data_IF_480936267696
#
_entry.id   IF_480936267696
#
_cell.length_a   1.000
_cell.length_b   1.000
_cell.length_c   1.000
_cell.angle_alpha   90.00
_cell.angle_beta   90.00
_cell.angle_gamma   90.00
#
_symmetry.space_group_name_H-M   'P 1'
#
loop_
_entity.id
_entity.type
_entity.pdbx_description
1 polymer ?
#
# COMPACT_ATOMS: atom_id res chain seq x y z
N UNK A 1 4.63 -8.98 -21.24
CA UNK A 1 4.69 -8.29 -20.52
C UNK A 1 6.25 -7.71 -19.91
N UNK A 2 6.19 -6.73 -19.18
CA UNK A 2 7.50 -6.74 -18.47
C UNK A 2 8.01 -7.65 -17.49
N UNK A 3 9.53 -8.24 -17.86
CA UNK A 3 9.95 -9.78 -16.80
C UNK A 3 10.64 -9.25 -16.19
N UNK A 4 10.39 -9.26 -14.67
CA UNK A 4 11.23 -9.48 -13.42
C UNK A 4 10.49 -8.25 -12.64
N UNK A 5 11.52 -8.33 -11.64
CA UNK A 5 10.48 -7.28 -9.97
C UNK A 5 12.22 -6.42 -9.18
N UNK A 6 11.58 -5.53 -8.76
CA UNK A 6 12.47 -4.99 -8.20
C UNK A 6 13.87 -5.77 -6.93
N UNK A 7 14.68 -5.46 -7.39
CA UNK A 7 16.06 -5.91 -6.89
C UNK A 7 16.76 -5.00 -5.67
N UNK A 8 17.82 -6.01 -4.90
CA UNK A 8 18.56 -5.28 -3.86
C UNK A 8 19.26 -4.18 -4.61
N UNK A 9 20.48 -4.71 -6.07
CA UNK A 9 20.60 -3.57 -6.68
C UNK A 9 19.75 -2.87 -7.27
N UNK A 10 18.81 -3.57 -8.15
CA UNK A 10 18.32 -2.27 -9.14
C UNK A 10 17.58 -1.10 -8.22
N UNK A 11 16.83 -1.31 -6.89
CA UNK A 11 16.75 -0.24 -6.09
C UNK A 11 17.93 0.61 -5.45
N UNK A 12 18.49 -0.03 -5.04
CA UNK A 12 20.10 0.44 -4.81
C UNK A 12 20.68 1.91 -5.50
N UNK A 13 20.59 0.95 -7.01
CA UNK A 13 21.55 1.47 -8.11
C UNK A 13 20.22 3.20 -8.76
N UNK A 14 18.89 2.59 -8.24
CA UNK A 14 17.58 3.76 -8.31
C UNK A 14 17.77 4.84 -7.50
N UNK A 15 18.29 4.87 -6.21
CA UNK A 15 18.60 5.45 -5.06
C UNK A 15 19.61 6.68 -5.26
N UNK A 16 20.64 5.91 -5.73
CA UNK A 16 21.73 6.44 -5.98
C UNK A 16 22.40 7.60 -7.22
N UNK A 17 20.99 7.59 -8.02
CA UNK A 17 21.05 8.53 -9.45
C UNK A 17 19.53 9.16 -8.64
N UNK A 18 18.73 9.13 -8.33
CA UNK A 18 18.03 9.94 -7.81
C UNK A 18 18.30 11.89 -7.45
N UNK A 19 17.72 12.17 -7.56
CA UNK A 19 18.32 14.02 -7.01
C UNK A 19 17.25 13.81 -5.92
N UNK A 20 16.97 12.92 -5.49
CA UNK A 20 16.19 13.11 -3.93
C UNK A 20 17.71 13.39 -2.88
N UNK A 21 17.21 13.84 -1.59
CA UNK A 21 18.07 13.72 -0.81
C UNK A 21 18.38 12.31 -0.03
N UNK A 22 19.78 11.70 0.21
CA UNK A 22 19.86 10.37 0.34
C UNK A 22 19.58 9.70 1.23
N UNK A 23 18.78 10.73 2.48
CA UNK A 23 18.23 10.16 3.53
C UNK A 23 16.92 9.62 3.37
N UNK A 24 16.33 9.99 2.36
CA UNK A 24 15.19 9.71 1.39
C UNK A 24 14.78 8.17 1.32
N UNK A 25 15.62 7.27 1.22
CA UNK A 25 15.55 6.25 1.45
C UNK A 25 15.61 5.46 2.51
N UNK A 26 14.85 4.08 2.63
CA UNK A 26 15.38 3.06 3.80
C UNK A 26 15.06 1.63 3.03
N UNK A 27 15.90 1.01 3.96
CA UNK A 27 16.31 -0.40 3.72
C UNK A 27 15.04 -1.30 4.69
N UNK A 28 14.33 -2.00 3.74
CA UNK A 28 13.49 -2.73 3.92
C UNK A 28 13.97 -4.71 2.86
N UNK A 29 13.69 -5.33 3.67
CA UNK A 29 13.38 -6.63 2.93
C UNK A 29 14.77 -6.74 1.76
N UNK A 30 16.05 -5.89 2.27
CA UNK A 30 17.40 -6.19 1.44
C UNK A 30 16.94 -4.52 0.21
N UNK A 31 15.41 -4.57 -0.01
CA UNK A 31 15.28 -3.49 -1.31
C UNK A 31 15.57 -1.80 -0.49
N UNK A 32 16.32 -0.91 -1.30
CA UNK A 32 16.18 0.57 -0.85
C UNK A 32 15.30 0.99 -1.67
N UNK A 33 13.89 1.30 -0.76
CA UNK A 33 12.73 1.87 -1.33
C UNK A 33 12.43 3.85 -0.80
N UNK A 34 12.18 4.38 -1.66
CA UNK A 34 11.16 6.01 -1.19
C UNK A 34 10.98 5.61 0.18
N UNK A 35 10.82 6.74 0.78
CA UNK A 35 10.13 7.17 1.78
C UNK A 35 9.23 7.84 1.43
N UNK A 36 8.60 8.87 0.35
CA UNK A 36 7.17 8.75 0.03
C UNK A 36 7.02 7.64 -1.09
N UNK A 37 5.72 7.10 -1.20
CA UNK A 37 5.25 6.19 -1.88
C UNK A 37 4.06 7.16 -2.89
N UNK A 38 3.98 6.45 -4.55
CA UNK A 38 2.79 7.09 -4.97
C UNK A 38 1.32 6.50 -4.91
N UNK A 39 0.06 6.63 -4.19
CA UNK A 39 -0.73 6.15 -4.16
C UNK A 39 -1.88 6.58 -5.07
N UNK A 40 -2.91 5.60 -5.85
CA UNK A 40 -3.57 5.88 -7.33
C UNK A 40 -5.04 5.72 -6.66
N UNK A 41 -5.57 6.05 -6.25
CA UNK A 41 -7.34 5.89 -5.12
C UNK A 41 -8.04 6.65 -5.83
N UNK A 42 -7.88 8.10 -5.91
CA UNK A 42 -8.46 8.84 -6.32
C UNK A 42 -9.02 9.57 -7.82
N UNK A 43 -9.58 10.22 -8.07
CA UNK A 43 -10.19 10.21 -9.52
C UNK A 43 -11.27 9.60 -10.04
N UNK A 44 -11.51 9.72 -11.56
CA UNK A 44 -13.20 9.16 -12.16
C UNK A 44 -11.92 8.37 -12.95
N UNK A 45 -12.79 7.24 -13.56
CA UNK A 45 -12.39 6.11 -14.38
C UNK A 45 -12.53 6.67 -15.81
N UNK A 46 -12.03 7.77 -16.36
CA UNK A 46 -11.74 8.68 -17.64
C UNK A 46 -10.72 8.84 -17.78
N UNK A 47 -10.65 9.01 -19.28
CA UNK A 47 -9.45 9.22 -19.63
C UNK A 47 -8.91 10.36 -19.43
N UNK A 48 -9.33 11.50 -19.33
CA UNK A 48 -8.38 12.98 -18.31
C UNK A 48 -7.63 12.27 -17.21
N UNK A 49 -8.36 11.60 -16.21
CA UNK A 49 -7.49 11.14 -15.11
C UNK A 49 -6.38 10.00 -15.00
N UNK A 50 -7.06 9.37 -16.49
CA UNK A 50 -5.88 8.27 -16.80
C UNK A 50 -4.11 9.29 -17.44
N UNK A 51 -4.28 10.34 -17.85
CA UNK A 51 -3.83 11.14 -18.82
C UNK A 51 -3.12 11.80 -17.69
N UNK A 52 -3.21 12.47 -16.84
CA UNK A 52 -3.49 13.28 -15.30
C UNK A 52 -2.55 12.49 -14.41
N UNK A 53 -3.03 11.16 -13.87
CA UNK A 53 -2.57 10.16 -13.37
C UNK A 53 -1.00 9.55 -13.91
N UNK A 54 -1.25 9.24 -14.92
CA UNK A 54 0.00 8.79 -16.13
C UNK A 54 1.40 9.89 -16.00
N UNK A 55 1.00 11.43 -16.12
CA UNK A 55 2.00 11.83 -16.01
C UNK A 55 2.54 12.59 -14.95
N UNK A 56 1.24 12.54 -13.53
CA UNK A 56 2.14 12.37 -12.26
C UNK A 56 2.95 11.44 -11.70
N UNK A 57 2.35 9.77 -12.02
CA UNK A 57 3.28 8.60 -11.92
C UNK A 57 4.53 8.97 -12.44
N UNK A 58 5.01 9.06 -13.97
CA UNK A 58 6.07 9.52 -14.74
C UNK A 58 7.08 10.57 -13.95
N UNK A 59 6.36 11.52 -13.57
CA UNK A 59 6.86 12.82 -12.81
C UNK A 59 7.87 12.39 -11.54
N UNK A 60 6.80 11.87 -10.86
CA UNK A 60 7.29 11.18 -9.53
C UNK A 60 8.17 10.24 -9.57
N UNK A 61 8.67 9.56 -10.14
CA UNK A 61 9.68 8.69 -10.59
C UNK A 61 10.78 9.21 -11.10
N UNK A 62 10.72 10.10 -11.61
CA UNK A 62 11.81 10.89 -12.09
C UNK A 62 12.69 11.99 -10.96
N UNK A 63 11.98 11.76 -10.00
CA UNK A 63 11.79 12.93 -9.51
C UNK A 63 13.00 12.13 -7.69
N UNK A 64 12.51 10.80 -8.11
CA UNK A 64 13.07 10.14 -6.96
C UNK A 64 12.42 9.14 -6.04
N UNK A 65 11.35 8.48 -6.60
CA UNK A 65 10.11 7.96 -5.91
C UNK A 65 9.92 6.53 -6.64
N UNK A 66 10.34 5.22 -5.77
CA UNK A 66 10.39 4.32 -6.64
C UNK A 66 9.34 3.13 -6.03
N UNK A 67 8.52 3.76 -5.34
CA UNK A 67 7.42 3.03 -4.36
C UNK A 67 5.91 3.68 -5.42
N UNK A 68 5.35 2.94 -6.28
CA UNK A 68 3.88 2.56 -6.29
C UNK A 68 2.73 1.38 -6.19
N UNK A 69 1.82 2.30 -5.53
CA UNK A 69 0.95 1.52 -4.73
C UNK A 69 -0.74 1.79 -5.82
N UNK A 70 -1.30 0.81 -5.99
CA UNK A 70 -2.59 0.48 -6.16
C UNK A 70 -3.41 -0.63 -5.65
N UNK A 71 -4.64 -0.64 -6.14
CA UNK A 71 -5.43 -2.20 -6.10
C UNK A 71 -6.23 -2.09 -7.49
N UNK A 72 -6.57 -3.06 -7.74
CA UNK A 72 -7.46 -3.60 -9.15
C UNK A 72 -8.99 -2.75 -8.89
N UNK A 73 -9.27 -2.63 -7.91
CA UNK A 73 -10.87 -1.58 -7.71
C UNK A 73 -10.64 -0.65 -7.91
N UNK A 74 -9.64 0.42 -7.63
CA UNK A 74 -9.25 1.37 -7.92
C UNK A 74 -9.58 2.32 -9.38
N UNK A 75 -11.03 3.18 -9.51
CA UNK A 75 -11.18 3.60 -10.95
C UNK A 75 -11.49 2.40 -11.74
N UNK A 76 -12.15 1.42 -11.10
CA UNK A 76 -12.69 0.40 -11.69
C UNK A 76 -11.35 -0.28 -13.21
N UNK A 77 -9.96 -0.93 -12.53
CA UNK A 77 -9.31 -1.46 -13.12
C UNK A 77 -8.21 -0.08 -13.98
N UNK A 78 -8.80 1.13 -14.03
CA UNK A 78 -7.72 1.90 -14.90
C UNK A 78 -6.52 2.50 -14.16
N UNK A 79 -6.41 2.46 -12.69
CA UNK A 79 -5.58 2.87 -12.18
C UNK A 79 -4.24 2.04 -12.17
N UNK A 80 -4.45 0.34 -12.16
CA UNK A 80 -3.43 -0.37 -12.50
C UNK A 80 -2.59 -0.08 -14.26
N UNK A 81 -3.91 -0.26 -14.84
CA UNK A 81 -3.97 0.11 -16.38
C UNK A 81 -2.63 1.31 -16.55
N UNK A 82 -2.92 2.44 -16.10
CA UNK A 82 -2.09 3.70 -16.18
C UNK A 82 -0.54 3.58 -15.54
N UNK A 83 -0.92 2.61 -14.51
CA UNK A 83 0.42 2.72 -13.85
C UNK A 83 0.99 1.65 -14.66
N UNK A 84 0.79 0.84 -15.36
CA UNK A 84 1.54 -0.51 -16.50
C UNK A 84 2.18 0.45 -17.40
N UNK A 85 1.23 1.66 -18.05
CA UNK A 85 1.25 2.43 -18.76
C UNK A 85 2.71 3.29 -18.90
N UNK A 86 2.81 3.98 -17.66
CA UNK A 86 3.73 4.89 -17.09
C UNK A 86 5.29 4.57 -17.14
N UNK A 87 4.88 2.89 -16.70
CA UNK A 87 6.41 2.22 -16.14
C UNK A 87 6.96 1.93 -17.25
N UNK A 88 5.89 1.07 -18.75
CA UNK A 88 6.58 0.78 -20.24
C UNK A 88 6.88 1.67 -20.32
N UNK A 89 6.27 2.89 -20.37
CA UNK A 89 6.77 4.23 -21.44
C UNK A 89 8.33 4.42 -20.80
N UNK A 90 8.58 4.83 -19.51
CA UNK A 90 9.73 5.18 -18.71
C UNK A 90 10.92 4.18 -19.12
N UNK A 91 10.10 2.86 -19.19
CA UNK A 91 11.96 1.50 -19.59
C UNK A 91 11.92 1.84 -21.23
N UNK A 92 10.79 1.74 -21.89
CA UNK A 92 11.20 2.33 -23.39
C UNK A 92 11.90 3.17 -23.71
N UNK A 93 11.84 4.30 -22.58
CA UNK A 93 12.83 5.68 -23.09
C UNK A 93 14.26 5.55 -22.12
N UNK A 94 14.10 3.98 -21.95
CA UNK A 94 15.86 4.02 -20.70
C UNK A 94 16.01 4.84 -19.53
N UNK A 95 14.69 5.10 -18.70
CA UNK A 95 14.78 6.38 -18.07
C UNK A 95 14.92 5.52 -16.60
N UNK A 96 14.48 3.99 -16.46
CA UNK A 96 14.17 3.28 -15.73
C UNK A 96 14.21 1.86 -15.98
N UNK A 97 14.52 0.59 -15.08
CA UNK A 97 14.60 -0.63 -15.36
C UNK A 97 13.67 -1.26 -14.20
N UNK A 98 12.92 -2.11 -15.07
CA UNK A 98 12.05 -2.86 -14.08
C UNK A 98 12.27 -3.01 -12.71
N UNK A 99 14.03 -3.54 -12.35
CA UNK A 99 14.60 -4.16 -10.59
C UNK A 99 14.53 -2.53 -10.34
N UNK A 100 14.17 -1.56 -10.78
CA UNK A 100 14.52 -0.34 -9.86
C UNK A 100 13.33 0.30 -9.08
N UNK A 101 12.26 -0.22 -9.72
CA UNK A 101 11.02 0.08 -9.27
C UNK A 101 9.71 -1.07 -8.17
N UNK A 102 9.59 -0.41 -7.35
CA UNK A 102 8.25 -1.56 -6.48
C UNK A 102 6.82 -1.04 -6.86
N UNK A 103 6.40 -1.80 -6.96
CA UNK A 103 4.84 -2.06 -7.53
C UNK A 103 4.51 -2.90 -6.66
N UNK A 104 2.78 -2.51 -5.73
CA UNK A 104 2.20 -2.88 -5.24
C UNK A 104 0.69 -2.92 -5.81
N UNK A 105 -0.24 -3.82 -5.15
CA UNK A 105 -1.26 -3.90 -5.70
C UNK A 105 -2.03 -4.82 -4.52
N UNK A 106 -3.36 -4.63 -4.57
CA UNK A 106 -4.29 -5.41 -3.92
C UNK A 106 -5.88 -6.28 -4.03
N UNK A 107 -5.91 -7.38 -4.39
CA UNK A 107 -6.99 -8.28 -4.32
C UNK A 107 -8.52 -8.33 -3.10
N UNK A 108 -9.54 -8.83 -3.35
CA UNK A 108 -10.30 -8.91 -2.42
C UNK A 108 -11.91 -8.27 -3.07
N UNK A 109 -11.28 -6.94 -3.55
CA UNK A 109 -12.64 -6.01 -3.52
C UNK A 109 -13.47 -6.42 -5.21
N UNK A 110 -14.28 -6.60 -5.35
CA UNK A 110 -15.04 -7.04 -6.42
C UNK A 110 -15.33 -5.88 -7.45
N UNK A 111 -14.88 -5.61 -8.66
CA UNK A 111 -14.73 -3.98 -9.45
C UNK A 111 -15.34 -4.93 -10.38
N UNK A 112 -16.16 -3.47 -11.39
CA UNK A 112 -16.19 -3.44 -12.55
C UNK A 112 -15.26 -3.40 -13.56
N UNK A 113 -15.42 -2.75 -14.97
CA UNK A 113 -13.92 -2.40 -15.96
C UNK A 113 -14.54 -1.37 -16.43
N UNK A 114 -14.09 -0.25 -15.77
CA UNK A 114 -13.99 1.12 -16.29
C UNK A 114 -13.94 1.64 -18.06
N UNK A 115 -13.56 0.39 -18.38
CA UNK A 115 -13.67 0.99 -20.26
C UNK A 115 -14.58 -0.27 -20.96
N UNK A 116 -15.54 -0.91 -19.93
CA UNK A 116 -16.64 -1.80 -20.33
C UNK A 116 -17.91 -0.58 -19.61
N UNK A 117 -18.63 -0.17 -20.33
CA UNK A 117 -19.90 0.88 -20.00
C UNK A 117 -21.29 -0.37 -19.88
N UNK A 118 -21.24 -1.21 -19.02
CA UNK A 118 -22.03 -2.20 -18.43
C UNK A 118 -22.13 -2.03 -16.78
N UNK A 119 -23.25 -1.73 -16.96
CA UNK A 119 -24.31 -2.28 -15.24
C UNK A 119 -23.02 -3.12 -14.18
N UNK A 120 -23.07 -2.44 -13.50
CA UNK A 120 -21.69 -3.28 -12.33
C UNK A 120 -22.45 -4.95 -11.75
N UNK A 121 -23.75 -5.06 -11.89
CA UNK A 121 -24.17 -6.15 -11.49
C UNK A 121 -23.77 -7.46 -12.81
N UNK A 122 -24.58 -6.76 -13.73
CA UNK A 122 -24.20 -7.23 -15.28
C UNK A 122 -23.06 -7.57 -15.48
N UNK A 123 -22.14 -6.89 -15.17
CA UNK A 123 -20.36 -7.06 -15.30
C UNK A 123 -19.94 -8.74 -14.49
N UNK A 124 -20.35 -8.16 -13.29
CA UNK A 124 -19.99 -9.22 -11.60
C UNK A 124 -20.80 -10.63 -12.28
N UNK A 125 -21.73 -11.14 -12.56
CA UNK A 125 -22.48 -12.17 -12.77
C UNK A 125 -22.10 -12.51 -14.39
N UNK A 126 -21.47 -11.71 -15.45
CA UNK A 126 -20.92 -12.11 -16.84
C UNK A 126 -19.48 -12.84 -16.06
N UNK A 127 -18.57 -12.15 -16.10
CA UNK A 127 -17.57 -12.05 -15.38
C UNK A 127 -16.71 -12.98 -14.57
N UNK A 128 -17.85 -13.10 -13.54
CA UNK A 128 -17.50 -13.68 -12.43
C UNK A 128 -18.43 -14.90 -11.96
N UNK A 129 -20.00 -15.25 -11.73
CA UNK A 129 -20.78 -15.53 -11.90
C UNK A 129 -20.84 -16.64 -13.00
N UNK A 130 -21.60 -16.31 -14.18
CA UNK A 130 -21.33 -17.35 -15.25
C UNK A 130 -19.92 -18.35 -15.56
N UNK A 131 -18.75 -17.84 -15.38
CA UNK A 131 -17.55 -18.69 -15.10
C UNK A 131 -17.54 -19.21 -13.86
N UNK A 132 -18.38 -19.42 -12.84
CA UNK A 132 -18.23 -20.33 -11.58
C UNK A 132 -17.17 -19.78 -11.13
N UNK A 133 -16.60 -18.33 -10.95
CA UNK A 133 -15.80 -18.02 -10.25
C UNK A 133 -16.22 -17.93 -9.01
N UNK A 134 -17.26 -16.97 -8.80
CA UNK A 134 -18.07 -16.38 -7.43
C UNK A 134 -19.19 -17.14 -7.60
N UNK A 135 -19.75 -17.68 -6.31
CA UNK A 135 -21.13 -18.73 -6.46
C UNK A 135 -21.78 -17.62 -5.40
N UNK A 136 -22.78 -17.45 -5.30
CA UNK A 136 -23.67 -17.52 -3.83
C UNK A 136 -23.05 -17.27 -2.86
N UNK A 137 -23.37 -16.12 -2.08
CA UNK A 137 -22.94 -16.02 -0.68
C UNK A 137 -21.44 -15.84 -0.85
N UNK A 138 -20.00 -15.58 -2.21
CA UNK A 138 -18.93 -15.42 -1.74
C UNK A 138 -18.77 -14.21 -1.59
N UNK A 139 -19.82 -13.29 -2.40
CA UNK A 139 -19.10 -11.76 -2.13
C UNK A 139 -19.92 -11.18 -0.71
N UNK A 140 -19.23 -10.90 0.26
CA UNK A 140 -19.85 -9.97 1.72
C UNK A 140 -20.84 -8.48 0.81
N UNK A 141 -21.46 -8.18 2.02
CA UNK A 141 -22.33 -7.01 2.18
C UNK A 141 -21.60 -5.53 1.24
N UNK A 142 -19.97 -5.55 1.86
CA UNK A 142 -19.18 -4.79 1.65
C UNK A 142 -18.60 -5.05 0.24
N UNK A 143 -18.90 -5.81 -0.86
CA UNK A 143 -18.70 -5.94 -2.30
C UNK A 143 -17.19 -6.79 -2.27
N UNK A 144 -17.14 -7.18 -0.80
CA UNK A 144 -15.59 -8.03 -0.56
C UNK A 144 -15.65 -9.80 -0.62
N UNK A 145 -14.55 -10.32 -1.34
CA UNK A 145 -14.44 -11.60 -1.99
C UNK A 145 -13.22 -11.79 -1.96
N UNK A 146 -13.13 -12.99 -0.40
CA UNK A 146 -11.66 -13.55 -0.59
C UNK A 146 -11.79 -15.10 -0.78
N UNK A 147 -12.17 -16.09 -1.57
CA UNK A 147 -12.34 -16.95 -2.10
C UNK A 147 -11.30 -17.39 -3.25
N UNK A 148 -10.09 -18.39 -2.94
CA UNK A 148 -9.34 -18.80 -3.93
C UNK A 148 -9.29 -18.72 -5.00
N UNK A 149 -10.58 -19.30 -5.79
CA UNK A 149 -10.60 -18.92 -7.87
C UNK A 149 -11.43 -17.08 -7.57
N UNK A 150 -11.88 -16.74 -7.04
CA UNK A 150 -11.49 -14.97 -6.76
C UNK A 150 -10.21 -14.37 -7.13
N UNK A 151 -9.45 -14.88 -6.15
CA UNK A 151 -8.12 -14.38 -5.79
C UNK A 151 -7.65 -14.61 -6.57
N UNK A 152 -6.75 -15.59 -7.59
CA UNK A 152 -6.66 -16.02 -8.14
C UNK A 152 -6.79 -14.78 -9.57
N UNK A 153 -8.08 -15.67 -10.16
CA UNK A 153 -8.68 -14.55 -11.49
C UNK A 153 -8.10 -13.29 -10.94
N UNK A 154 -8.45 -12.51 -9.92
CA UNK A 154 -8.04 -11.06 -9.78
C UNK A 154 -6.41 -10.70 -10.19
N UNK A 155 -5.73 -11.55 -9.34
CA UNK A 155 -4.09 -11.42 -9.85
C UNK A 155 -3.73 -11.58 -11.03
N UNK A 156 -4.33 -12.46 -12.03
CA UNK A 156 -3.80 -13.05 -13.17
C UNK A 156 -4.60 -11.43 -14.06
N UNK A 157 -5.86 -10.78 -13.30
CA UNK A 157 -6.07 -9.33 -14.07
C UNK A 157 -5.21 -8.26 -13.61
N UNK A 158 -4.69 -8.09 -12.49
CA UNK A 158 -3.65 -7.23 -12.29
C UNK A 158 -2.46 -7.54 -12.96
N UNK A 159 -1.87 -8.75 -12.92
CA UNK A 159 -0.58 -8.77 -13.91
C UNK A 159 -0.97 -8.01 -15.28
N UNK A 160 -2.18 -8.42 -16.11
CA UNK A 160 -2.26 -8.50 -17.59
C UNK A 160 -2.36 -6.55 -16.97
N UNK A 161 -3.43 -5.89 -16.46
CA UNK A 161 -3.52 -4.68 -16.19
C UNK A 161 -2.27 -3.50 -16.42
N UNK A 162 -1.16 -4.22 -15.18
CA UNK A 162 -0.22 -3.59 -14.97
C UNK A 162 0.70 -3.83 -15.65
N UNK A 163 0.83 -4.87 -16.91
CA UNK A 163 2.04 -5.15 -17.91
C UNK A 163 3.20 -5.53 -17.28
N UNK A 164 2.98 -6.61 -15.96
CA UNK A 164 3.94 -7.29 -15.12
C UNK A 164 4.04 -8.72 -15.35
N UNK A 165 4.94 -9.34 -15.38
CA UNK A 165 4.49 -10.85 -15.06
C UNK A 165 4.98 -11.10 -13.76
N UNK A 166 5.63 -10.43 -12.78
CA UNK A 166 5.96 -10.26 -11.40
C UNK A 166 5.62 -8.97 -10.58
N UNK A 167 4.89 -9.07 -9.56
CA UNK A 167 3.81 -8.55 -8.86
C UNK A 167 5.18 -8.60 -7.26
N UNK A 168 6.20 -6.96 -7.54
CA UNK A 168 6.27 -7.12 -6.06
C UNK A 168 5.65 -6.90 -4.72
N UNK A 169 4.45 -6.44 -4.82
CA UNK A 169 3.90 -6.74 -3.25
C UNK A 169 2.45 -6.92 -3.35
N UNK A 170 1.80 -8.11 -3.52
CA UNK A 170 0.18 -8.35 -3.34
C UNK A 170 -0.48 -8.42 -2.07
N UNK A 171 -1.39 -7.25 -1.82
CA UNK A 171 -2.28 -7.07 -0.91
C UNK A 171 -3.36 -7.94 -0.65
N UNK A 172 -3.73 -8.33 0.25
CA UNK A 172 -5.50 -9.23 0.86
C UNK A 172 -6.26 -7.45 1.36
N UNK A 173 -7.29 -7.32 0.42
CA UNK A 173 -7.02 -5.64 0.22
C UNK A 173 -8.47 -5.67 1.33
N UNK A 174 -8.53 -5.20 2.82
CA UNK A 174 -9.34 -4.67 3.86
C UNK A 174 -9.75 -5.93 4.35
N UNK A 175 -9.54 -7.31 4.32
CA UNK A 175 -10.17 -8.87 4.22
C UNK A 175 -10.96 -8.50 5.88
N UNK A 176 -10.49 -8.38 6.73
CA UNK A 176 -11.62 -7.83 8.22
C UNK A 176 -12.77 -7.36 8.31
N UNK A 177 -12.30 -6.08 7.24
CA UNK A 177 -13.24 -5.02 7.07
C UNK A 177 -14.28 -5.53 6.08
N UNK A 178 -13.84 -5.88 5.21
CA UNK A 178 -14.51 -6.80 3.96
C UNK A 178 -15.56 -7.53 4.05
N UNK A 179 -14.82 -8.72 5.60
CA UNK A 179 -15.87 -9.18 6.09
C UNK A 179 -16.56 -9.51 7.16
N UNK A 180 -17.31 -8.34 7.89
CA UNK A 180 -17.80 -8.12 8.90
C UNK A 180 -19.27 -9.24 9.28
N UNK A 181 -19.35 -10.55 9.01
CA UNK A 181 -19.88 -11.57 9.34
C UNK A 181 -19.35 -12.77 9.80
N UNK A 182 -17.73 -12.73 9.52
CA UNK A 182 -16.89 -13.97 9.56
C UNK A 182 -16.64 -13.34 11.33
N UNK A 183 -16.23 -14.57 12.08
CA UNK A 183 -15.68 -14.49 13.37
C UNK A 183 -14.32 -14.53 13.04
N UNK A 184 -13.55 -13.61 13.85
CA UNK A 184 -11.95 -14.16 14.00
C UNK A 184 -11.10 -15.22 13.28
N UNK A 185 -11.72 -16.79 14.15
CA UNK A 185 -11.32 -18.24 14.06
C UNK A 185 -11.46 -18.61 12.49
N UNK A 186 -13.02 -18.00 12.22
CA UNK A 186 -13.16 -18.55 10.70
C UNK A 186 -11.77 -17.40 9.79
N UNK A 187 -11.94 -16.54 9.80
CA UNK A 187 -10.89 -15.11 9.48
C UNK A 187 -9.62 -15.69 9.26
N UNK A 188 -8.98 -16.35 10.52
CA UNK A 188 -7.49 -17.16 10.18
C UNK A 188 -7.64 -18.50 9.84
N UNK A 189 -8.68 -19.02 9.56
CA UNK A 189 -8.76 -20.40 8.69
C UNK A 189 -8.49 -20.23 7.10
N UNK A 190 -9.58 -18.94 6.81
CA UNK A 190 -9.52 -18.45 5.74
C UNK A 190 -8.14 -17.77 5.29
N UNK A 191 -7.59 -17.07 6.13
CA UNK A 191 -6.49 -16.44 5.78
C UNK A 191 -5.54 -17.33 5.90
N UNK A 192 -5.00 -18.53 6.50
CA UNK A 192 -4.33 -19.38 6.31
C UNK A 192 -4.21 -20.34 4.44
N UNK A 193 -5.04 -20.92 4.17
CA UNK A 193 -5.41 -21.05 2.44
C UNK A 193 -5.05 -19.59 1.56
N UNK A 194 -5.10 -19.06 2.40
CA UNK A 194 -4.78 -17.56 1.37
C UNK A 194 -3.41 -17.08 1.56
N UNK A 195 -2.72 -17.47 2.22
CA UNK A 195 -1.40 -17.82 2.61
C UNK A 195 -0.59 -18.83 1.63
N UNK A 196 -1.32 -19.74 1.82
CA UNK A 196 -0.80 -21.24 1.37
C UNK A 196 -0.80 -20.94 -0.50
N UNK A 197 -1.59 -19.68 -0.95
CA UNK A 197 -1.96 -19.48 -2.62
C UNK A 197 -1.15 -18.71 -2.42
N UNK A 198 -0.56 -17.29 -1.83
CA UNK A 198 0.07 -16.03 -1.78
C UNK A 198 1.68 -17.24 -2.07
N UNK A 199 2.09 -18.08 -0.95
CA UNK A 199 3.22 -18.73 -0.91
C UNK A 199 3.21 -19.62 -2.37
N UNK A 200 2.49 -20.14 -2.94
CA UNK A 200 2.33 -21.22 -4.20
C UNK A 200 2.48 -19.66 -5.52
N UNK A 201 2.01 -18.97 -5.36
CA UNK A 201 2.20 -17.67 -6.47
C UNK A 201 3.50 -17.22 -6.37
N UNK A 202 4.18 -16.61 -4.92
CA UNK A 202 5.46 -16.48 -4.69
C UNK A 202 6.88 -17.27 -5.77
N UNK A 203 6.48 -18.88 -5.30
CA UNK A 203 7.36 -19.77 -5.84
C UNK A 203 7.55 -19.91 -7.06
N UNK A 204 5.83 -19.70 -8.27
CA UNK A 204 5.73 -19.60 -9.34
C UNK A 204 6.40 -18.14 -10.15
N UNK A 205 6.95 -16.92 -9.33
CA UNK A 205 7.68 -15.98 -9.39
C UNK A 205 6.13 -14.76 -10.43
N UNK A 206 4.27 -15.24 -9.90
CA UNK A 206 3.49 -14.45 -10.06
C UNK A 206 3.43 -13.41 -9.01
N UNK A 207 4.34 -13.05 -7.58
CA UNK A 207 4.40 -11.95 -6.78
C UNK A 207 5.78 -12.47 -5.62
N UNK A 208 6.12 -11.25 -5.18
CA UNK A 208 7.48 -11.63 -4.74
C UNK A 208 7.10 -11.35 -3.11
N UNK A 209 6.19 -10.40 -2.61
CA UNK A 209 5.94 -10.57 -1.31
C UNK A 209 4.55 -10.32 -1.25
N UNK A 210 3.73 -10.41 -0.27
CA UNK A 210 2.22 -10.32 0.31
C UNK A 210 2.20 -9.58 1.73
N UNK A 211 0.85 -9.17 1.83
CA UNK A 211 0.74 -8.76 3.08
C UNK A 211 -0.67 -8.20 3.27
N UNK A 212 -1.16 -7.64 4.52
CA UNK A 212 -2.65 -6.97 4.63
C UNK A 212 -2.56 -5.33 3.95
N UNK A 213 -3.61 -4.95 3.22
CA UNK A 213 -4.16 -3.06 3.88
C UNK A 213 -4.94 -3.81 4.27
N UNK A 214 -5.20 -2.84 5.26
CA UNK A 214 -6.45 -2.84 6.18
C UNK A 214 -6.70 -1.51 6.68
N UNK A 215 -7.93 -1.37 7.25
CA UNK A 215 -8.69 0.26 7.70
C UNK A 215 -8.44 -0.09 9.04
N UNK A 216 -8.73 -0.70 9.92
CA UNK A 216 -8.64 -0.61 11.44
C UNK A 216 -8.11 -1.79 12.37
N UNK A 217 -8.43 -2.68 11.70
CA UNK A 217 -7.98 -4.05 12.83
C UNK A 217 -6.55 -4.10 13.20
N UNK A 218 -5.46 -3.52 13.05
CA UNK A 218 -4.31 -3.16 13.65
C UNK A 218 -4.02 -2.31 14.22
N UNK A 219 -5.77 -0.35 14.32
CA UNK A 219 -5.18 0.15 14.88
C UNK A 219 -6.56 0.43 16.01
N UNK A 220 -7.20 -0.83 16.37
CA UNK A 220 -8.56 -0.73 17.23
C UNK A 220 -7.84 -1.71 18.70
N UNK A 221 -8.22 -1.35 19.82
CA UNK A 221 -8.22 -1.86 20.80
C UNK A 221 -8.45 -3.59 20.66
N UNK A 222 -7.52 -4.10 21.35
CA UNK A 222 -7.39 -5.55 21.28
C UNK A 222 -8.67 -6.34 21.57
N UNK A 223 -9.77 -5.91 22.81
CA UNK A 223 -11.25 -6.06 23.19
C UNK A 223 -12.31 -6.31 21.48
N UNK A 224 -11.54 -5.54 20.26
CA UNK A 224 -12.82 -5.52 19.45
C UNK A 224 -12.60 -6.92 18.88
N UNK A 225 -14.09 -6.88 17.97
CA UNK A 225 -13.98 -8.21 17.36
C UNK A 225 -13.14 -8.36 15.82
N UNK A 226 -12.68 -7.04 15.06
CA UNK A 226 -12.24 -7.17 14.46
C UNK A 226 -10.64 -6.51 14.37
N UNK A 227 -10.04 -6.66 15.54
CA UNK A 227 -8.69 -6.37 16.02
C UNK A 227 -8.28 -7.68 15.43
N UNK A 228 -7.07 -7.76 15.09
CA UNK A 228 -5.86 -8.64 14.58
C UNK A 228 -4.54 -8.64 14.97
N UNK A 229 -4.01 -9.36 15.48
CA UNK A 229 -2.45 -9.59 16.33
C UNK A 229 -1.34 -9.87 15.52
N UNK A 230 -0.38 -8.86 15.26
CA UNK A 230 0.45 -8.98 14.32
C UNK A 230 1.43 -10.11 14.46
N UNK A 231 1.85 -10.36 15.62
CA UNK A 231 2.63 -11.86 16.23
C UNK A 231 1.72 -12.75 15.60
N UNK A 232 0.04 -13.04 15.53
CA UNK A 232 -0.73 -14.16 15.37
C UNK A 232 -0.36 -14.48 13.76
N UNK A 233 -0.59 -13.01 13.01
CA UNK A 233 -0.68 -12.92 11.50
C UNK A 233 0.48 -13.57 10.95
N UNK A 234 2.17 -13.34 12.00
CA UNK A 234 3.19 -13.65 11.37
C UNK A 234 4.15 -15.20 11.35
N UNK A 235 3.33 -15.98 12.88
CA UNK A 235 3.49 -16.97 13.33
C UNK A 235 2.49 -17.97 12.39
N UNK A 236 1.08 -17.83 11.61
CA UNK A 236 0.45 -18.07 10.54
C UNK A 236 1.38 -18.07 9.02
N UNK A 237 2.06 -16.89 9.32
CA UNK A 237 2.77 -17.18 7.76
C UNK A 237 4.15 -17.68 8.23
N UNK A 238 4.52 -18.14 9.37
CA UNK A 238 5.87 -18.64 9.38
C UNK A 238 5.34 -20.34 9.08
N UNK A 239 4.26 -20.66 9.82
CA UNK A 239 3.74 -22.37 9.93
C UNK A 239 3.82 -22.51 8.24
N UNK A 240 3.27 -22.08 7.27
CA UNK A 240 3.07 -21.92 5.91
C UNK A 240 4.32 -22.05 5.01
N UNK A 241 4.64 -20.91 5.46
CA UNK A 241 6.41 -20.77 4.45
C UNK A 241 7.47 -20.53 4.96
N UNK A 242 7.57 -21.12 6.12
CA UNK A 242 8.84 -21.01 6.91
C UNK A 242 9.11 -19.64 7.15
N UNK A 243 10.36 -19.82 7.81
CA UNK A 243 11.37 -18.17 8.38
C UNK A 243 11.03 -17.55 7.10
N UNK A 244 11.38 -17.85 6.03
CA UNK A 244 11.71 -17.00 4.64
C UNK A 244 9.99 -16.76 3.81
N UNK A 245 9.06 -16.91 4.66
CA UNK A 245 7.34 -16.46 4.02
C UNK A 245 7.72 -15.10 3.41
N UNK A 246 6.57 -14.98 2.34
CA UNK A 246 6.38 -13.51 2.17
C UNK A 246 5.88 -12.65 2.48
N UNK A 247 4.98 -12.86 4.00
CA UNK A 247 4.46 -11.85 4.53
C UNK A 247 5.56 -10.59 5.38
N UNK A 248 5.28 -9.91 4.52
CA UNK A 248 6.27 -9.21 4.95
C UNK A 248 5.85 -6.97 4.87
N UNK A 249 4.79 -6.81 4.06
CA UNK A 249 4.20 -5.52 4.32
C UNK A 249 2.61 -5.81 4.87
N UNK A 250 2.39 -4.35 5.80
CA UNK A 250 1.27 -3.93 5.63
C UNK A 250 1.42 -2.56 5.70
N UNK A 251 -0.31 -2.29 4.89
CA UNK A 251 -0.52 -1.23 4.82
C UNK A 251 -2.33 -0.58 5.60
N UNK A 252 -1.94 0.73 6.47
CA UNK A 252 -2.68 1.31 7.39
C UNK A 252 -3.32 2.58 6.92
N UNK A 253 -4.10 3.08 7.62
CA UNK A 253 -4.07 4.71 7.54
C UNK A 253 -3.19 5.23 8.85
N UNK A 254 -2.47 5.85 8.36
CA UNK A 254 -1.81 6.82 9.16
C UNK A 254 -1.80 8.44 8.91
N UNK A 255 -1.76 9.12 9.81
CA UNK A 255 -1.82 10.74 10.02
C UNK A 255 -1.80 11.37 11.11
N UNK A 256 -1.77 12.75 11.14
CA UNK A 256 -1.86 13.36 12.29
C UNK A 256 -3.34 13.51 12.99
N UNK A 257 -4.57 13.16 12.13
CA UNK A 257 -5.88 12.41 12.82
C UNK A 257 -5.90 10.98 13.15
N UNK A 258 -4.95 9.85 12.34
CA UNK A 258 -4.94 8.68 12.27
C UNK A 258 -4.00 7.93 13.34
N UNK A 259 -3.79 8.40 14.55
CA UNK A 259 -2.32 8.16 15.73
C UNK A 259 -2.05 6.98 15.54
N UNK A 260 -3.56 5.96 15.98
CA UNK A 260 -3.61 5.10 16.55
C UNK A 260 -2.39 3.73 16.66
N UNK A 261 -1.58 3.75 14.80
CA UNK A 261 -1.03 3.26 14.95
C UNK A 261 0.44 3.22 15.53
N UNK A 262 0.81 4.32 16.18
CA UNK A 262 1.59 4.99 16.91
C UNK A 262 1.52 5.44 18.28
N UNK A 263 0.34 5.66 18.26
CA UNK A 263 0.17 6.10 20.22
C UNK A 263 -0.87 4.84 20.69
N UNK A 264 -1.56 3.62 20.15
CA UNK A 264 -2.26 2.86 21.05
C UNK A 264 -1.15 1.55 21.32
N UNK A 265 -1.22 1.29 22.42
CA UNK A 265 -0.48 0.00 22.71
C UNK A 265 -1.50 -1.03 22.53
N UNK A 266 -1.80 -1.66 21.76
CA UNK A 266 -2.33 -3.00 21.04
C UNK A 266 -1.84 -4.32 20.77
N UNK A 267 -1.01 -3.96 20.29
CA UNK A 267 -0.16 -5.80 20.39
C UNK A 267 1.29 -6.00 21.44
N UNK A 268 1.71 -6.76 21.14
CA UNK A 268 2.18 -7.98 22.62
C UNK A 268 3.37 -7.55 21.98
N UNK A 269 4.75 -7.32 22.80
CA UNK A 269 5.54 -7.59 22.53
C UNK A 269 6.17 -9.13 22.86
N UNK A 270 5.93 -9.43 24.30
CA UNK A 270 5.93 -10.44 25.10
C UNK A 270 4.78 -10.60 25.87
N UNK A 271 4.60 -11.94 26.48
CA UNK A 271 3.32 -12.20 27.10
C UNK A 271 2.96 -11.09 27.75
N UNK A 272 3.65 -9.83 28.92
CA UNK A 272 3.27 -9.48 29.66
C UNK A 272 3.66 -7.32 28.73
N UNK A 273 3.96 -7.07 27.74
CA UNK A 273 4.28 -5.89 27.78
C UNK A 273 3.48 -5.88 25.79
N UNK A 274 2.50 -4.99 26.64
CA UNK A 274 2.27 -3.70 25.18
C UNK A 274 2.60 -3.05 24.58
N UNK A 275 2.92 -2.95 23.34
CA UNK A 275 3.63 -1.81 22.48
C UNK A 275 2.37 -1.97 21.29
N UNK A 276 2.95 -0.71 20.77
CA UNK A 276 1.87 0.04 19.00
C UNK A 276 2.06 -1.07 18.58
N UNK A 277 1.56 -0.70 17.10
CA UNK A 277 1.28 -1.46 16.20
C UNK A 277 3.21 -0.77 15.05
N UNK A 278 3.44 0.04 15.21
CA UNK A 278 4.70 0.00 14.59
C UNK A 278 5.80 -0.28 15.52
N UNK A 279 5.48 -0.03 16.63
CA UNK A 279 6.94 -0.75 17.58
C UNK A 279 7.22 -2.33 17.05
N UNK A 280 5.82 -3.03 16.77
CA UNK A 280 5.49 -4.58 16.21
C UNK A 280 5.85 -4.32 15.27
N UNK A 281 5.65 -3.53 14.38
CA UNK A 281 6.08 -3.97 13.22
C UNK A 281 7.44 -3.91 12.83
N UNK A 282 8.65 -2.96 13.74
CA UNK A 282 9.75 -3.00 13.85
C UNK A 282 10.32 -4.32 14.24
N UNK A 283 9.89 -4.50 15.25
CA UNK A 283 10.12 -5.82 16.25
C UNK A 283 10.28 -7.25 15.17
N UNK A 284 9.18 -6.81 13.96
CA UNK A 284 9.14 -8.27 13.34
C UNK A 284 10.13 -7.99 11.70
N UNK A 285 10.25 -6.56 11.57
CA UNK A 285 10.82 -6.17 10.34
C UNK A 285 9.67 -6.45 9.19
N UNK A 286 9.02 -5.70 9.44
CA UNK A 286 7.09 -5.69 8.77
C UNK A 286 7.34 -4.24 8.03
N UNK A 287 7.64 -3.79 6.71
CA UNK A 287 7.48 -2.61 6.32
C UNK A 287 6.03 -1.86 6.31
N UNK A 288 5.77 -1.46 6.67
CA UNK A 288 4.68 -0.07 6.92
C UNK A 288 4.89 1.41 5.98
N UNK A 289 3.47 0.68 4.72
CA UNK A 289 3.06 1.41 4.40
C UNK A 289 1.64 2.34 4.83
N UNK A 290 1.86 3.62 4.83
CA UNK A 290 0.87 4.48 5.36
C UNK A 290 -0.61 4.89 3.91
N UNK A 291 -1.91 5.06 4.37
CA UNK A 291 -2.74 5.33 3.26
C UNK A 291 -3.28 6.40 4.28
N UNK A 292 -3.91 7.33 3.12
CA UNK A 292 -4.73 9.01 3.64
C UNK A 292 -3.92 9.53 4.20
N UNK A 293 -2.37 9.81 3.70
CA UNK A 293 -1.32 10.99 4.31
C UNK A 293 -1.98 12.19 4.66
N UNK A 294 -3.27 12.72 3.98
CA UNK A 294 -3.36 14.05 3.71
C UNK A 294 -5.16 14.41 3.90
N UNK A 295 -5.56 12.86 4.16
CA UNK A 295 -6.98 13.06 4.47
C UNK A 295 -7.94 13.58 3.46
N UNK A 296 -7.65 13.34 1.96
CA UNK A 296 -8.01 13.83 0.82
C UNK A 296 -8.05 15.68 0.76
N UNK A 297 -6.85 15.82 1.17
CA UNK A 297 -7.11 17.73 1.74
C UNK A 297 -7.32 18.18 3.21
N UNK A 298 -8.00 17.40 3.41
CA UNK A 298 -9.13 18.20 4.82
C UNK A 298 -7.85 18.42 5.81
N UNK A 299 -6.89 17.90 6.05
CA UNK A 299 -5.70 18.06 7.18
C UNK A 299 -4.82 19.60 6.58
N UNK A 300 -5.18 20.16 5.72
CA UNK A 300 -4.09 20.93 5.13
C UNK A 300 -4.50 21.82 5.25
N UNK A 301 -5.82 22.45 5.96
CA UNK A 301 -6.47 23.71 6.63
C UNK A 301 -5.97 23.89 7.75
N UNK A 302 -6.35 22.91 8.66
CA UNK A 302 -6.13 22.45 9.82
C UNK A 302 -3.99 22.81 10.15
N UNK A 303 -3.18 22.12 9.19
CA UNK A 303 -1.83 22.44 9.39
C UNK A 303 -1.86 23.96 9.08
N UNK A 304 -2.36 24.56 7.81
CA UNK A 304 -1.84 26.03 7.95
C UNK A 304 -2.55 26.68 8.84
N UNK A 305 -3.13 26.74 9.53
CA UNK A 305 -3.45 27.41 11.02
C UNK A 305 -2.46 27.35 12.21
N UNK A 306 -2.09 26.15 12.21
CA UNK A 306 -1.36 25.73 13.49
C UNK A 306 0.00 26.19 13.16
N UNK A 307 0.71 26.94 14.08
CA UNK A 307 1.91 27.74 14.28
C UNK A 307 3.24 26.85 14.83
N UNK A 308 2.20 25.59 15.07
CA UNK A 308 3.72 24.46 15.60
C UNK A 308 4.21 23.74 14.16
N UNK A 309 3.70 24.00 13.14
CA UNK A 309 4.51 23.65 11.97
C UNK A 309 5.11 24.70 11.56
N UNK A 310 6.27 23.97 10.39
CA UNK A 310 7.24 25.01 9.79
C UNK A 310 6.91 26.09 8.85
N UNK A 311 7.34 26.75 7.99
CA UNK A 311 6.99 27.41 6.82
C UNK A 311 7.35 26.76 5.83
N UNK A 312 6.90 25.59 5.28
CA UNK A 312 6.73 24.87 4.55
C UNK A 312 5.41 25.01 3.80
N UNK A 313 5.24 24.20 2.85
CA UNK A 313 3.33 23.67 2.94
C UNK A 313 3.18 22.86 3.37
N UNK A 314 1.51 23.36 3.54
CA UNK A 314 0.58 22.34 4.70
C UNK A 314 1.01 20.72 4.22
N UNK A 315 1.01 20.74 2.70
CA UNK A 315 1.03 19.07 2.38
C UNK A 315 2.92 18.35 2.49
N UNK A 316 3.62 19.14 2.25
CA UNK A 316 5.00 19.26 2.98
C UNK A 316 5.03 18.61 4.44
N UNK A 317 4.83 19.73 4.95
CA UNK A 317 4.91 19.60 6.58
C UNK A 317 3.66 18.48 6.96
N UNK A 318 2.61 17.86 6.48
CA UNK A 318 2.04 16.05 6.59
C UNK A 318 2.92 15.44 6.24
N UNK A 319 3.38 15.20 5.03
CA UNK A 319 4.26 14.27 4.78
C UNK A 319 5.55 14.38 5.28
N UNK A 320 6.13 15.26 6.12
CA UNK A 320 6.85 15.10 6.70
C UNK A 320 7.01 14.20 7.92
N UNK A 321 5.94 14.99 8.40
CA UNK A 321 5.37 14.32 9.88
C UNK A 321 5.55 12.61 9.75
N UNK A 322 4.32 12.34 8.89
CA UNK A 322 4.28 11.04 8.66
C UNK A 322 5.57 10.14 8.18
N UNK A 323 6.51 10.38 7.30
CA UNK A 323 7.24 10.05 6.65
C UNK A 323 8.53 9.99 7.64
N UNK A 324 8.51 10.81 9.05
CA UNK A 324 9.81 10.75 9.88
C UNK A 324 9.27 9.73 10.88
N UNK A 325 7.97 9.23 11.09
CA UNK A 325 7.54 8.71 12.32
C UNK A 325 8.01 7.29 12.50
N UNK A 326 9.12 6.95 13.49
CA UNK A 326 9.19 5.62 13.45
C UNK A 326 8.29 4.35 13.02
N UNK A 327 9.23 3.74 12.26
CA UNK A 327 8.16 2.32 11.86
C UNK A 327 7.84 2.43 10.74
N UNK A 328 7.27 3.63 10.17
CA UNK A 328 6.68 3.91 8.46
C UNK A 328 7.53 4.02 8.12
N UNK A 329 7.34 3.30 6.64
CA UNK A 329 8.43 2.89 5.81
C UNK A 329 7.81 3.92 4.87
N UNK A 330 7.03 4.54 4.33
CA UNK A 330 6.24 5.70 3.25
C UNK A 330 4.80 5.63 3.01
N UNK A 331 4.39 7.13 3.38
CA UNK A 331 3.49 7.19 2.91
C UNK A 331 3.14 7.40 2.00
N UNK A 332 1.92 6.96 1.44
CA UNK A 332 1.07 6.61 0.23
C UNK A 332 0.59 7.77 -0.62
N UNK A 333 1.18 8.87 -1.15
CA UNK A 333 0.70 10.18 -1.37
C UNK A 333 -0.09 10.06 -3.35
N UNK A 334 -1.29 10.41 -2.81
CA UNK A 334 -2.33 10.59 -4.31
C UNK A 334 -2.34 11.94 -4.67
N UNK A 335 -1.33 12.03 -5.91
CA UNK A 335 -1.61 13.37 -6.67
C UNK A 335 -1.84 13.16 -8.43
N UNK A 336 -2.29 14.11 -8.77
CA UNK A 336 -2.67 13.94 -10.59
C UNK A 336 -2.59 15.22 -11.39
N UNK A 337 -2.53 16.33 -10.24
CA UNK A 337 -2.12 18.31 -11.28
C UNK A 337 -0.90 17.93 -10.85
N UNK A 338 -0.37 18.41 -12.10
CA UNK A 338 1.44 19.19 -11.69
C UNK A 338 1.44 20.13 -10.97
N UNK A 339 0.82 20.95 -10.21
CA UNK A 339 1.01 21.52 -8.96
C UNK A 339 0.80 21.31 -8.07
N UNK A 340 -0.08 20.10 -7.81
CA UNK A 340 0.31 19.12 -6.20
C UNK A 340 1.40 18.32 -6.26
N UNK A 341 1.72 17.99 -7.63
CA UNK A 341 2.90 16.97 -7.77
C UNK A 341 4.42 17.80 -7.18
N UNK A 342 4.10 19.03 -8.13
CA UNK A 342 5.50 19.66 -7.61
C UNK A 342 5.42 20.02 -6.21
N UNK A 343 4.22 20.31 -5.74
CA UNK A 343 4.05 20.59 -4.23
C UNK A 343 4.74 19.79 -3.70
N UNK A 344 4.15 18.49 -3.35
CA UNK A 344 4.11 17.69 -2.64
C UNK A 344 5.35 16.42 -2.50
N UNK A 345 6.47 17.07 -4.04
CA UNK A 345 7.69 16.50 -3.93
C UNK A 345 9.00 17.45 -3.78
N UNK A 346 8.52 18.54 -3.04
CA UNK A 346 9.46 19.32 -1.95
C UNK A 346 9.90 18.87 -1.17
N UNK A 347 9.04 17.66 -0.22
CA UNK A 347 9.44 17.24 0.57
C UNK A 347 11.03 15.95 0.33
N UNK A 348 10.75 15.79 -0.89
CA UNK A 348 12.05 14.74 -1.28
C UNK A 348 13.48 15.75 -1.66
N UNK A 349 13.46 17.16 -0.86
CA UNK A 349 14.63 18.08 -1.75
C UNK A 349 14.88 18.27 0.36
N UNK A 350 14.26 17.78 1.45
CA UNK A 350 14.85 17.89 2.34
C UNK A 350 15.12 16.52 3.67
N UNK A 351 15.44 16.47 4.46
CA UNK A 351 16.08 15.31 4.96
C UNK A 351 14.87 14.73 5.64
N UNK A 352 14.22 13.65 6.00
CA UNK A 352 13.40 13.31 7.07
C UNK A 352 13.46 13.87 8.27
N UNK A 353 12.86 14.06 9.45
CA UNK A 353 13.19 14.60 10.61
C UNK A 353 14.25 13.33 11.30
N UNK A 354 15.38 13.89 12.57
CA UNK A 354 15.44 12.81 13.20
C UNK A 354 14.66 12.53 14.04
N UNK A 355 15.08 11.24 14.89
CA UNK A 355 14.32 10.62 15.84
C UNK A 355 13.61 11.54 17.08
N UNK A 356 14.96 12.72 17.38
CA UNK A 356 14.96 13.41 18.79
C UNK A 356 13.68 14.64 17.88
N UNK A 357 13.92 15.23 16.58
CA UNK A 357 13.13 15.70 16.21
C UNK A 357 11.49 16.03 15.92
N UNK A 358 11.67 14.85 15.65
CA UNK A 358 10.05 14.14 15.21
C UNK A 358 9.71 14.27 17.04
N UNK A 359 10.25 13.33 18.17
CA UNK A 359 9.15 13.45 18.88
C UNK A 359 9.08 14.54 20.15
N UNK A 360 10.38 15.85 19.63
CA UNK A 360 10.15 17.17 20.01
C UNK A 360 8.53 18.18 19.34
N UNK A 361 8.76 17.07 18.09
CA UNK A 361 7.33 17.79 17.12
C UNK A 361 6.59 17.54 17.93
N UNK A 362 6.28 15.96 17.75
CA UNK A 362 4.81 15.00 18.53
C UNK A 362 4.66 15.60 20.09
N UNK A 363 5.70 16.00 20.55
CA UNK A 363 5.33 16.39 22.08
C UNK A 363 4.50 18.24 21.85
N UNK A 364 5.30 19.05 21.26
CA UNK A 364 4.38 20.12 20.69
C UNK A 364 3.23 19.69 20.42
N UNK A 365 2.35 18.84 19.46
CA UNK A 365 1.51 18.92 18.98
C UNK A 365 0.18 18.51 19.78
N UNK A 366 1.13 17.00 20.49
CA UNK A 366 -0.02 16.55 21.66
C UNK A 366 -0.05 17.13 23.11
N UNK A 367 0.48 18.50 23.58
CA UNK A 367 1.26 18.71 24.97
C UNK A 367 0.36 20.52 24.63
#
# INVERSE_FOLDING_TARGET
>A
MIQGFATPEGTASFASKAMAHKENFRKIQNLTLSNIGIGTYLGNPDLETDNQQKTAIKQSILEGVNVIDTAINYRAQKSERTIGKAVSELIEEGKINRDQIFVSTKNGYVTNDGDIPEDFMQYIMREFGKKGIVKEGDISSQYNCITLPFLEDQLARSQKNLGLDCIDLMYLHNAVEGQPQMSHDEFIHHLSDIFEFFEKQRKEQNIKFYGLATWECFRVSSDKPNYLSLSEIIELAKKIGGDNHGFRFVQLPYNLSFDQAFMQKNQLADSNNQITFLEAAIHHNIGVFTSVPLMQGKLLEWIKNNEKFTNQSPSVDALQFIRSTPGVLAPLIGHKLESHVSENLQVLKIPPYTEQEFYDLFKKLTG
#
